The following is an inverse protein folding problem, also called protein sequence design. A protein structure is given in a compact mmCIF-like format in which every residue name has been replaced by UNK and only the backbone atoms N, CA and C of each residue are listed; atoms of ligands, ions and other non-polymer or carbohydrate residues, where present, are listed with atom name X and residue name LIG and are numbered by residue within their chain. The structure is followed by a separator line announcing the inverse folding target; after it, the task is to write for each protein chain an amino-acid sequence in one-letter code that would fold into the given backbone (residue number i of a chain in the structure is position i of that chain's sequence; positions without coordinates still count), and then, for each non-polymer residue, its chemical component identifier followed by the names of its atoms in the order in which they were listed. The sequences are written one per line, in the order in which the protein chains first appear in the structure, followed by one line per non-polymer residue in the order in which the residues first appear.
data_IF_393714771608
#
_entry.id   IF_393714771608
#
_cell.length_a   1.000
_cell.length_b   1.000
_cell.length_c   1.000
_cell.angle_alpha   90.00
_cell.angle_beta   90.00
_cell.angle_gamma   90.00
#
_symmetry.space_group_name_H-M   'P 1'
#
loop_
_entity.id
_entity.type
_entity.pdbx_description
1 polymer ?
#
# COMPACT_ATOMS: atom_id res chain seq x y z
N UNK A 1 -0.46 27.77 10.48
CA UNK A 1 0.13 26.58 9.64
C UNK A 1 -0.51 25.63 9.90
N UNK A 2 -0.36 24.65 8.91
CA UNK A 2 -1.08 23.40 8.54
C UNK A 2 -0.05 22.51 9.71
N UNK A 3 -0.54 21.78 10.22
CA UNK A 3 -0.12 20.55 11.12
C UNK A 3 0.36 19.62 10.44
N UNK A 4 1.63 18.94 10.11
CA UNK A 4 2.23 17.60 9.27
C UNK A 4 2.03 16.32 10.60
N UNK A 5 2.47 15.45 10.23
CA UNK A 5 1.95 14.17 10.01
C UNK A 5 3.11 13.00 9.37
N UNK A 6 3.87 12.39 9.65
CA UNK A 6 4.54 11.35 8.54
C UNK A 6 4.93 10.16 9.34
N UNK A 7 4.72 9.06 8.13
CA UNK A 7 4.45 7.49 8.53
C UNK A 7 5.39 7.22 7.12
N UNK A 8 6.22 5.91 7.92
CA UNK A 8 7.06 5.05 7.03
C UNK A 8 6.65 3.35 7.60
N UNK A 9 5.97 3.08 6.50
CA UNK A 9 5.34 1.40 6.95
C UNK A 9 5.99 0.30 6.36
N UNK A 10 6.72 -1.16 6.64
CA UNK A 10 7.45 -1.89 6.14
C UNK A 10 6.47 -3.34 5.86
N UNK A 11 6.42 -3.67 5.00
CA UNK A 11 5.80 -4.70 4.86
C UNK A 11 6.61 -5.80 3.66
N UNK A 12 6.59 -7.03 4.63
CA UNK A 12 7.41 -7.92 4.15
C UNK A 12 6.83 -8.38 2.74
N UNK A 13 7.56 -8.78 1.68
CA UNK A 13 6.92 -9.98 0.43
C UNK A 13 6.64 -11.24 0.50
N UNK A 14 5.90 -12.21 0.11
CA UNK A 14 6.44 -13.26 0.42
C UNK A 14 7.25 -14.04 -0.37
N UNK A 15 7.96 -15.23 0.05
CA UNK A 15 9.09 -14.90 -1.45
C UNK A 15 8.64 -15.87 -2.70
N UNK A 16 7.66 -16.32 -2.57
CA UNK A 16 7.14 -16.83 -3.99
C UNK A 16 6.41 -15.71 -4.68
N UNK A 17 6.15 -14.52 -4.09
CA UNK A 17 5.60 -13.22 -4.98
C UNK A 17 7.34 -12.58 -5.45
N UNK A 18 6.63 -11.89 -7.13
CA UNK A 18 8.09 -11.78 -7.27
C UNK A 18 7.84 -10.38 -6.99
N UNK A 19 8.65 -9.38 -6.81
CA UNK A 19 8.77 -7.67 -6.97
C UNK A 19 8.11 -6.84 -8.04
N UNK A 20 8.32 -7.18 -9.33
CA UNK A 20 7.87 -6.95 -10.44
C UNK A 20 6.40 -6.75 -11.05
N UNK A 21 5.65 -7.98 -10.24
CA UNK A 21 4.56 -8.24 -10.49
C UNK A 21 3.79 -7.35 -9.25
N UNK A 22 4.04 -6.98 -8.00
CA UNK A 22 3.62 -6.32 -6.87
C UNK A 22 3.54 -4.47 -7.89
N UNK A 23 4.82 -4.38 -8.44
CA UNK A 23 5.19 -3.29 -8.93
C UNK A 23 4.14 -2.51 -9.74
N UNK A 24 4.23 -3.99 -10.91
CA UNK A 24 2.64 -3.56 -12.01
C UNK A 24 1.74 -3.30 -11.35
N UNK A 25 1.42 -4.40 -10.69
CA UNK A 25 -0.08 -4.49 -9.77
C UNK A 25 -0.18 -3.09 -9.01
N UNK A 26 0.82 -1.85 -8.51
CA UNK A 26 0.73 -1.01 -7.92
C UNK A 26 0.17 0.10 -9.29
N UNK A 27 1.27 0.12 -10.19
CA UNK A 27 0.97 1.05 -11.28
C UNK A 27 -0.34 1.10 -12.22
N UNK A 28 -1.40 -0.29 -11.70
CA UNK A 28 -2.51 -0.05 -12.34
C UNK A 28 -3.41 1.04 -11.55
N UNK A 29 -3.19 1.66 -10.38
CA UNK A 29 -3.42 2.32 -9.13
C UNK A 29 -4.87 1.57 -8.32
N UNK A 30 -5.48 0.97 -9.28
CA UNK A 30 -6.78 0.80 -8.38
C UNK A 30 -6.00 -0.15 -6.86
N UNK A 31 -5.32 -1.28 -7.20
CA UNK A 31 -5.61 -1.76 -5.43
C UNK A 31 -4.94 -0.95 -4.42
N UNK A 32 -4.33 0.75 -4.99
CA UNK A 32 -4.35 1.35 -3.92
C UNK A 32 -5.40 2.62 -3.66
N UNK A 33 -6.68 1.79 -4.87
CA UNK A 33 -8.45 2.77 -4.25
C UNK A 33 -9.48 1.86 -4.01
N UNK A 34 -9.45 0.87 -4.51
CA UNK A 34 -10.44 -0.25 -4.22
C UNK A 34 -10.86 -0.74 -2.86
N UNK A 35 -9.64 -0.83 -2.01
CA UNK A 35 -9.46 -1.60 -0.72
C UNK A 35 -10.19 -0.42 0.53
N UNK A 36 -10.35 0.55 0.61
CA UNK A 36 -10.83 1.55 1.34
C UNK A 36 -11.86 1.43 1.56
N UNK A 37 -12.30 1.18 3.05
CA UNK A 37 -13.72 1.13 3.41
C UNK A 37 -15.30 1.00 2.94
N UNK A 38 -14.97 3.23 2.94
CA UNK A 38 -15.98 4.00 2.60
C UNK A 38 -15.68 3.97 1.29
N UNK A 39 -15.33 3.34 0.22
CA UNK A 39 -15.46 3.57 -1.08
C UNK A 39 -16.98 3.30 -1.83
N UNK A 40 -17.50 4.51 -2.53
CA UNK A 40 -18.34 4.39 -2.87
C UNK A 40 -17.98 3.75 -4.96
N UNK A 41 -17.34 4.74 -5.32
CA UNK A 41 -16.70 4.73 -6.74
C UNK A 41 -15.58 5.49 -6.88
N UNK A 42 -15.17 5.44 -7.85
CA UNK A 42 -13.99 6.26 -8.34
C UNK A 42 -14.20 6.52 -9.75
N UNK A 43 -14.26 7.86 -10.36
CA UNK A 43 -13.90 8.31 -11.87
C UNK A 43 -12.95 8.44 -12.61
N UNK A 44 -11.93 8.21 -12.94
CA UNK A 44 -10.83 8.82 -13.59
C UNK A 44 -11.46 10.65 -14.60
N UNK A 45 -10.53 11.00 -14.04
CA UNK A 45 -10.82 12.57 -14.69
C UNK A 45 -9.42 12.83 -15.10
N UNK A 46 -9.47 13.89 -15.88
CA UNK A 46 -8.34 15.06 -16.59
C UNK A 46 -7.52 15.18 -15.13
N UNK A 47 -5.95 14.84 -16.01
CA UNK A 47 -5.41 15.66 -14.57
C UNK A 47 -4.82 17.01 -15.06
N UNK A 48 -4.69 18.03 -13.88
CA UNK A 48 -4.20 19.34 -13.64
C UNK A 48 -2.82 19.26 -14.07
N UNK A 49 -2.12 19.76 -14.96
CA UNK A 49 -0.87 19.83 -15.21
C UNK A 49 -0.19 21.04 -14.50
N UNK A 50 -0.84 21.66 -14.43
CA UNK A 50 -0.50 23.08 -13.43
C UNK A 50 -0.36 22.28 -11.98
N UNK A 51 -0.66 21.69 -11.55
CA UNK A 51 -0.74 21.29 -10.25
C UNK A 51 0.27 20.33 -10.04
N UNK A 52 0.44 19.36 -10.94
CA UNK A 52 1.55 18.46 -11.06
C UNK A 52 2.59 19.21 -11.44
N UNK A 53 2.77 20.30 -11.97
CA UNK A 53 4.20 21.08 -12.02
C UNK A 53 4.21 21.73 -10.68
N UNK A 54 3.85 22.49 -10.15
CA UNK A 54 3.96 23.35 -9.04
C UNK A 54 3.85 22.05 -7.53
N UNK A 55 4.16 20.83 -7.76
CA UNK A 55 4.20 19.87 -6.60
C UNK A 55 5.33 19.39 -6.84
N UNK A 56 6.72 19.44 -6.37
CA UNK A 56 7.88 18.91 -6.27
C UNK A 56 8.06 17.32 -6.24
N UNK A 57 6.88 16.69 -5.02
CA UNK A 57 6.48 15.39 -5.35
C UNK A 57 6.28 14.71 -6.15
N UNK A 58 5.88 15.06 -7.49
CA UNK A 58 5.82 14.42 -9.00
C UNK A 58 7.31 14.91 -9.51
N UNK A 59 7.91 14.06 -9.64
CA UNK A 59 9.25 14.30 -10.07
C UNK A 59 9.70 13.67 -12.06
N UNK A 60 10.73 13.93 -12.37
CA UNK A 60 10.94 13.53 -13.98
C UNK A 60 11.02 12.34 -14.16
N UNK A 61 11.58 11.34 -13.04
CA UNK A 61 11.55 9.72 -13.16
C UNK A 61 10.20 8.86 -13.24
N UNK A 62 9.37 9.78 -13.28
CA UNK A 62 7.76 8.70 -13.10
C UNK A 62 7.11 9.12 -14.68
N UNK A 63 6.08 8.49 -14.66
CA UNK A 63 5.62 8.13 -16.08
C UNK A 63 3.89 8.14 -15.50
N UNK A 64 2.98 7.49 -16.32
CA UNK A 64 1.68 7.28 -16.21
C UNK A 64 0.99 8.33 -15.42
N UNK A 65 0.90 9.50 -15.76
CA UNK A 65 0.10 10.19 -14.58
C UNK A 65 -1.33 10.24 -14.59
N UNK A 66 -2.04 9.83 -13.48
CA UNK A 66 -3.68 9.57 -13.73
C UNK A 66 -3.93 10.34 -12.28
N UNK A 67 -5.12 11.12 -12.72
CA UNK A 67 -6.66 11.55 -11.82
C UNK A 67 -7.61 10.51 -11.23
N UNK A 68 -7.88 10.50 -10.61
CA UNK A 68 -9.27 9.96 -10.24
C UNK A 68 -10.00 11.01 -9.23
N UNK A 69 -11.53 11.08 -9.47
CA UNK A 69 -11.91 11.05 -8.16
C UNK A 69 -12.23 10.43 -7.35
N UNK A 70 -11.92 9.82 -6.10
CA UNK A 70 -12.29 8.96 -5.44
C UNK A 70 -13.19 9.71 -4.49
N UNK A 71 -14.85 8.77 -4.36
CA UNK A 71 -16.07 9.09 -3.73
C UNK A 71 -15.91 8.25 -2.35
N UNK A 72 -15.94 8.72 -1.52
CA UNK A 72 -15.96 8.17 0.27
C UNK A 72 -17.33 8.49 0.85
N UNK A 73 -18.20 7.48 1.16
CA UNK A 73 -19.58 7.83 2.49
C UNK A 73 -18.46 8.08 4.52
N UNK A 74 -17.86 8.63 4.32
CA UNK A 74 -17.83 9.61 5.72
C UNK A 74 -18.55 9.33 6.76
N UNK A 75 -18.59 9.12 7.95
CA UNK A 75 -19.57 9.58 8.68
C UNK A 75 -19.21 10.67 9.81
N UNK A 76 -20.24 11.65 9.53
CA UNK A 76 -19.57 12.75 10.24
C UNK A 76 -20.44 12.83 11.21
N UNK A 77 -21.31 12.26 12.00
CA UNK A 77 -21.90 12.26 13.60
C UNK A 77 -22.49 10.53 13.70
N UNK A 78 -21.42 9.92 14.46
CA UNK A 78 -21.87 8.59 14.58
C UNK A 78 -23.17 8.33 15.36
N UNK A 79 -23.34 9.47 16.61
CA UNK A 79 -25.09 8.72 16.83
C UNK A 79 -25.80 8.93 16.42
N UNK A 80 -26.53 9.97 15.02
CA UNK A 80 -27.13 10.27 14.51
C UNK A 80 -27.78 10.13 12.97
N UNK A 81 -26.72 9.04 12.65
CA UNK A 81 -26.30 8.26 11.68
C UNK A 81 -26.02 9.36 10.47
N UNK A 82 -25.72 10.24 10.83
CA UNK A 82 -25.21 11.69 9.38
C UNK A 82 -23.77 10.91 9.10
N UNK A 83 -24.15 10.80 7.41
CA UNK A 83 -23.23 10.59 7.03
C UNK A 83 -22.76 11.47 5.36
N UNK A 84 -22.07 11.52 5.29
CA UNK A 84 -21.68 12.68 3.66
C UNK A 84 -20.61 11.78 2.81
N UNK A 85 -20.98 11.96 1.25
CA UNK A 85 -20.33 11.83 0.56
C UNK A 85 -19.20 12.92 0.26
N UNK A 86 -18.27 12.39 0.56
CA UNK A 86 -16.91 13.34 0.15
C UNK A 86 -16.04 13.13 -1.20
N UNK A 87 -15.61 13.78 -1.82
CA UNK A 87 -14.81 14.01 -3.13
C UNK A 87 -13.54 14.05 -2.75
N UNK A 88 -12.29 12.96 -3.23
CA UNK A 88 -11.26 13.64 -2.91
C UNK A 88 -10.55 13.20 -4.23
N UNK A 89 -10.10 13.90 -5.51
CA UNK A 89 -8.57 13.94 -6.21
C UNK A 89 -7.69 13.38 -5.76
N UNK A 90 -7.31 12.29 -6.16
CA UNK A 90 -6.54 11.39 -5.96
C UNK A 90 -5.21 11.63 -7.27
N UNK A 91 -4.00 12.08 -7.70
CA UNK A 91 -3.38 11.70 -8.33
C UNK A 91 -2.31 11.21 -8.20
N UNK A 92 -1.99 10.53 -9.27
CA UNK A 92 -0.81 8.96 -9.24
C UNK A 92 0.17 9.45 -10.43
N UNK A 93 1.50 8.79 -9.96
CA UNK A 93 2.57 8.66 -11.02
C UNK A 93 2.63 7.29 -10.82
N UNK A 94 3.07 6.51 -11.28
CA UNK A 94 4.07 5.21 -12.08
C UNK A 94 5.73 5.68 -11.78
N UNK A 95 6.81 5.35 -11.35
CA UNK A 95 7.93 5.32 -11.05
C UNK A 95 8.39 3.47 -11.11
N UNK A 96 9.80 3.78 -11.49
CA UNK A 96 10.42 2.30 -11.68
C UNK A 96 10.31 1.23 -10.94
N UNK A 97 10.12 1.93 -9.37
CA UNK A 97 9.98 1.06 -8.09
C UNK A 97 8.83 0.81 -7.62
N UNK A 98 7.84 1.91 -7.79
CA UNK A 98 6.28 1.57 -7.20
C UNK A 98 5.63 2.59 -7.61
N UNK A 99 4.74 3.91 -6.86
CA UNK A 99 3.85 4.90 -7.27
C UNK A 99 3.99 5.49 -6.24
N UNK A 100 3.60 6.82 -6.85
CA UNK A 100 3.35 7.99 -6.01
C UNK A 100 1.88 8.79 -5.72
N UNK A 101 1.18 8.90 -5.10
CA UNK A 101 0.04 9.12 -5.06
C UNK A 101 -0.02 10.54 -4.03
N UNK A 102 -0.57 11.84 -4.66
CA UNK A 102 -1.29 12.91 -3.47
C UNK A 102 -2.91 12.63 -3.76
N UNK A 103 -3.50 12.88 -2.63
CA UNK A 103 -4.62 13.06 -2.43
C UNK A 103 -5.21 14.66 -1.56
N UNK A 104 -6.07 15.12 -1.81
CA UNK A 104 -6.88 16.34 -1.67
C UNK A 104 -8.45 16.45 -1.27
N UNK A 105 -7.84 15.66 0.38
CA UNK A 105 -9.32 15.69 0.64
C UNK A 105 -10.05 17.05 1.08
N UNK A 106 -11.47 16.69 1.93
CA UNK A 106 -12.26 18.26 1.90
C UNK A 106 -11.82 18.66 3.57
N UNK A 107 -11.63 19.72 4.01
CA UNK A 107 -11.17 20.16 5.01
C UNK A 107 -9.52 20.83 5.37
N UNK A 108 -9.00 21.00 4.00
CA UNK A 108 -7.74 21.24 3.80
C UNK A 108 -6.97 20.24 4.56
N UNK A 109 -7.01 18.99 4.71
CA UNK A 109 -6.46 17.69 4.05
C UNK A 109 -5.61 17.54 2.81
N UNK A 110 -4.89 16.96 3.05
CA UNK A 110 -3.60 16.76 1.80
C UNK A 110 -2.93 16.28 2.35
N UNK A 111 -2.53 14.40 1.41
CA UNK A 111 -1.92 13.14 1.55
C UNK A 111 -1.23 13.39 0.66
N UNK A 112 0.74 13.07 0.74
CA UNK A 112 1.33 12.32 -0.16
C UNK A 112 1.73 11.08 0.20
N UNK A 113 2.23 10.02 -0.68
CA UNK A 113 2.24 8.48 -0.27
C UNK A 113 3.07 7.78 -1.53
N UNK A 114 3.91 7.39 -1.07
CA UNK A 114 5.08 7.12 -2.03
C UNK A 114 5.30 5.54 -1.51
N UNK A 115 4.48 4.38 -2.55
CA UNK A 115 4.31 3.05 -2.45
C UNK A 115 5.92 2.63 -2.87
N UNK A 116 7.01 1.80 -2.47
CA UNK A 116 7.63 1.40 -3.16
C UNK A 116 8.22 0.02 -2.94
N UNK A 117 8.48 -0.78 -3.85
CA UNK A 117 9.40 -1.82 -3.79
C UNK A 117 10.57 -2.25 -4.05
N UNK A 118 11.25 -2.17 -3.00
CA UNK A 118 12.85 -2.50 -2.11
C UNK A 118 13.45 -4.07 -1.81
N UNK A 119 14.49 -3.86 -1.80
CA UNK A 119 15.08 -4.65 -1.13
C UNK A 119 15.17 -4.85 0.66
N UNK A 120 14.86 -5.99 1.75
CA UNK A 120 14.80 -5.55 2.82
C UNK A 120 16.25 -5.33 3.01
N UNK A 121 16.33 -4.17 3.76
CA UNK A 121 17.08 -3.43 5.03
C UNK A 121 17.05 -4.62 6.22
N UNK A 122 18.00 -5.89 6.42
CA UNK A 122 17.80 -6.72 7.68
C UNK A 122 18.51 -6.29 8.80
N UNK A 123 19.63 -5.35 8.43
CA UNK A 123 20.40 -4.48 9.01
C UNK A 123 19.17 -3.29 9.90
N UNK A 124 18.35 -2.69 9.26
CA UNK A 124 18.21 -1.61 9.70
C UNK A 124 16.65 -2.08 10.56
N UNK A 125 16.02 -3.02 9.76
CA UNK A 125 14.84 -3.86 10.91
C UNK A 125 15.24 -3.91 12.22
N UNK A 126 16.82 -4.75 12.03
CA UNK A 126 17.17 -4.95 13.70
C UNK A 126 16.86 -3.48 14.72
N UNK A 127 17.48 -2.34 14.12
CA UNK A 127 17.94 -1.07 14.37
C UNK A 127 16.66 -0.83 15.05
N UNK A 128 15.67 -1.19 14.29
CA UNK A 128 14.19 -0.20 14.12
C UNK A 128 13.38 -1.33 15.62
N UNK A 129 13.31 -2.46 15.54
CA UNK A 129 13.28 -3.63 16.32
C UNK A 129 13.55 -2.91 17.70
N UNK A 130 15.23 -3.12 18.20
CA UNK A 130 15.36 -2.75 19.18
C UNK A 130 15.66 -0.86 19.78
N UNK A 131 14.71 -0.23 18.84
CA UNK A 131 14.28 1.32 19.49
C UNK A 131 12.71 1.31 19.84
N UNK A 132 11.97 0.10 19.59
CA UNK A 132 10.93 0.27 19.48
C UNK A 132 10.41 -0.06 21.18
N UNK A 133 11.67 -0.95 21.70
CA UNK A 133 11.23 -1.38 22.87
C UNK A 133 11.71 -0.34 24.41
N UNK A 134 12.14 0.63 23.64
CA UNK A 134 12.73 1.75 25.11
C UNK A 134 11.71 2.11 25.83
N UNK A 135 10.48 2.01 26.06
CA UNK A 135 9.48 1.86 26.92
C UNK A 135 9.86 1.21 28.35
N UNK A 136 11.55 0.81 28.43
CA UNK A 136 12.01 0.19 29.90
C UNK A 136 11.42 -0.88 30.10
N UNK A 137 11.01 -2.20 29.66
CA UNK A 137 10.71 -2.66 29.84
C UNK A 137 11.40 -3.66 29.35
N UNK A 138 12.69 -4.24 29.57
CA UNK A 138 13.45 -4.91 28.87
C UNK A 138 13.11 -6.44 29.46
N UNK A 139 12.30 -6.99 27.68
CA UNK A 139 12.12 -8.29 27.82
C UNK A 139 13.73 -9.18 27.06
N UNK A 140 13.73 -9.92 27.79
CA UNK A 140 14.74 -11.07 27.68
C UNK A 140 14.91 -11.88 26.07
N UNK A 141 14.13 -11.60 25.62
CA UNK A 141 13.76 -12.39 25.03
C UNK A 141 14.06 -12.68 23.65
N UNK A 142 15.23 -12.48 22.73
CA UNK A 142 15.45 -12.44 21.20
C UNK A 142 14.75 -12.84 20.71
N UNK A 143 13.57 -13.85 20.98
CA UNK A 143 12.09 -13.73 19.95
C UNK A 143 11.27 -12.97 19.78
N UNK A 144 11.12 -12.47 20.49
CA UNK A 144 10.37 -11.08 20.72
C UNK A 144 10.91 -9.88 19.73
N UNK A 145 12.03 -9.71 19.76
CA UNK A 145 13.10 -8.79 18.54
C UNK A 145 12.58 -9.42 17.03
N UNK A 146 12.83 -11.22 17.30
CA UNK A 146 12.75 -11.78 15.71
C UNK A 146 11.83 -11.39 15.26
N UNK A 147 10.52 -11.59 16.08
CA UNK A 147 9.03 -11.34 15.92
C UNK A 147 8.47 -10.03 15.17
N UNK A 148 9.45 -9.15 16.24
CA UNK A 148 8.86 -7.82 16.21
C UNK A 148 9.54 -7.29 15.25
N UNK A 149 10.98 -7.54 14.34
CA UNK A 149 11.08 -7.28 13.17
C UNK A 149 10.80 -8.11 12.19
N UNK A 150 9.80 -8.94 12.24
CA UNK A 150 9.44 -9.90 10.84
C UNK A 150 10.26 -10.65 10.60
N UNK A 151 11.16 -10.74 11.49
CA UNK A 151 12.20 -11.58 11.01
C UNK A 151 12.00 -13.39 10.78
N UNK A 152 11.42 -13.85 11.55
CA UNK A 152 10.90 -15.12 11.79
C UNK A 152 9.67 -15.22 11.24
N UNK A 153 9.34 -14.04 10.12
CA UNK A 153 7.59 -14.59 9.07
C UNK A 153 7.87 -15.93 8.34
N UNK A 154 7.39 -17.23 8.71
CA UNK A 154 7.75 -18.03 7.87
C UNK A 154 6.74 -18.32 6.21
N UNK A 155 7.93 -18.15 5.18
CA UNK A 155 7.67 -17.45 3.70
C UNK A 155 8.23 -15.90 3.39
N UNK A 156 8.73 -14.92 4.50
CA UNK A 156 8.64 -13.53 3.63
C UNK A 156 10.46 -13.99 2.83
N UNK A 157 9.95 -13.05 1.98
CA UNK A 157 11.09 -13.23 1.27
C UNK A 157 12.18 -11.89 1.25
N UNK A 158 13.09 -12.05 0.34
CA UNK A 158 14.01 -10.58 0.56
C UNK A 158 13.70 -9.09 0.09
N UNK A 159 12.44 -9.19 -0.70
CA UNK A 159 11.25 -7.83 -0.93
C UNK A 159 10.59 -7.43 0.08
N UNK A 160 10.56 -6.01 0.46
CA UNK A 160 9.17 -5.37 0.95
C UNK A 160 8.41 -4.96 0.01
N UNK A 161 7.15 -4.29 0.59
CA UNK A 161 6.57 -2.95 0.31
C UNK A 161 6.86 -1.99 1.02
N UNK A 162 6.98 -1.08 0.87
CA UNK A 162 7.18 0.29 1.97
C UNK A 162 6.52 1.50 1.29
N UNK A 163 5.91 1.96 2.35
CA UNK A 163 5.08 3.31 2.27
C UNK A 163 5.63 4.74 3.05
N UNK A 164 6.27 5.21 2.58
CA UNK A 164 6.09 6.64 2.84
C UNK A 164 5.09 7.47 2.71
N UNK A 165 4.39 8.15 3.72
CA UNK A 165 3.46 8.58 3.98
C UNK A 165 3.17 9.80 4.14
N UNK A 166 2.89 10.85 3.82
CA UNK A 166 2.99 11.93 4.54
C UNK A 166 1.57 13.03 4.67
N UNK A 167 0.99 13.50 5.89
CA UNK A 167 -0.45 14.01 5.61
C UNK A 167 -0.14 15.84 6.18
N UNK A 168 -0.74 16.53 5.36
CA UNK A 168 -1.25 17.75 6.24
C UNK A 168 -2.23 18.34 6.24
N UNK A 169 -3.54 18.91 7.53
CA UNK A 169 -4.08 19.29 7.94
C UNK A 169 -4.18 20.41 8.86
N UNK A 170 -5.54 20.59 8.94
CA UNK A 170 -5.88 21.73 10.21
C UNK A 170 -5.22 21.21 11.69
N UNK A 171 -4.77 21.54 13.03
CA UNK A 171 -4.29 21.56 13.96
C UNK A 171 -4.87 20.93 14.51
N UNK A 172 -6.56 21.30 14.25
CA UNK A 172 -7.88 21.14 15.36
C UNK A 172 -8.24 19.85 15.21
N UNK A 173 -8.25 19.30 13.61
CA UNK A 173 -8.72 17.97 13.42
C UNK A 173 -7.37 16.89 13.18
N UNK A 174 -5.97 17.20 13.80
CA UNK A 174 -5.26 16.78 13.42
C UNK A 174 -5.13 15.22 14.67
N UNK A 175 -5.51 15.18 15.57
CA UNK A 175 -5.64 13.81 16.33
C UNK A 175 -6.40 12.68 16.00
N UNK A 176 -7.46 13.38 15.11
CA UNK A 176 -8.30 12.47 14.07
C UNK A 176 -7.55 11.80 12.91
N UNK A 177 -7.21 13.22 12.67
CA UNK A 177 -6.66 12.28 10.79
C UNK A 177 -5.46 11.80 11.01
N UNK A 178 -4.92 11.91 11.99
CA UNK A 178 -3.38 11.17 12.06
C UNK A 178 -3.76 9.74 12.59
N UNK A 179 -4.97 9.70 13.47
CA UNK A 179 -5.01 8.56 13.63
C UNK A 179 -5.74 7.45 12.67
N UNK A 180 -6.51 7.98 11.77
CA UNK A 180 -7.27 7.60 10.97
C UNK A 180 -6.58 7.02 9.57
N UNK A 181 -5.61 8.02 9.35
CA UNK A 181 -4.41 7.98 8.45
C UNK A 181 -3.65 6.55 8.71
N UNK A 182 -3.01 6.40 9.95
CA UNK A 182 -1.80 5.50 10.32
C UNK A 182 -3.07 4.02 9.81
N UNK A 183 -4.24 4.20 10.50
CA UNK A 183 -4.86 2.79 10.50
C UNK A 183 -5.27 2.34 9.16
N UNK A 184 -5.32 3.31 7.96
CA UNK A 184 -6.16 3.35 6.91
C UNK A 184 -4.93 2.58 5.80
N UNK A 185 -3.68 3.83 5.94
CA UNK A 185 -2.60 3.10 5.09
C UNK A 185 -2.18 1.71 5.50
N UNK A 186 -2.11 1.66 6.63
CA UNK A 186 -1.84 -0.01 7.39
C UNK A 186 -2.45 -0.94 6.68
N UNK A 187 -3.63 -0.68 6.86
CA UNK A 187 -4.67 -1.40 6.12
C UNK A 187 -4.83 -1.71 4.38
N UNK A 188 -4.45 -0.40 4.02
CA UNK A 188 -4.49 -0.52 2.46
C UNK A 188 -2.59 -1.32 1.92
N UNK A 189 -1.84 -1.41 2.65
CA UNK A 189 -0.77 -1.87 2.03
C UNK A 189 -1.06 -3.57 2.12
N UNK A 190 -1.74 -3.80 3.70
CA UNK A 190 -1.93 -5.21 3.83
C UNK A 190 -2.52 -5.64 2.57
N UNK A 191 -3.71 -4.87 2.33
CA UNK A 191 -4.89 -5.40 1.70
C UNK A 191 -4.11 -5.78 -0.06
N UNK A 192 -3.58 -4.82 -0.34
CA UNK A 192 -2.75 -4.85 -1.41
C UNK A 192 -1.75 -5.91 -1.53
N UNK A 193 -0.81 -6.54 -0.76
CA UNK A 193 -0.47 -7.79 -0.66
C UNK A 193 -1.81 -8.91 -0.94
N UNK A 194 -2.51 -8.83 0.03
CA UNK A 194 -3.36 -9.92 0.02
C UNK A 194 -4.39 -10.33 -1.03
N UNK A 195 -4.46 -9.21 -1.59
CA UNK A 195 -5.14 -9.39 -2.99
C UNK A 195 -4.13 -10.09 -4.02
N UNK A 196 -2.93 -9.76 -4.21
CA UNK A 196 -1.85 -9.96 -4.87
C UNK A 196 -1.75 -11.16 -4.71
N UNK A 197 -1.82 -12.14 -3.65
CA UNK A 197 -1.49 -13.31 -3.11
C UNK A 197 -2.80 -14.65 -3.62
N UNK A 198 -4.14 -13.72 -3.43
CA UNK A 198 -5.51 -14.50 -4.02
C UNK A 198 -5.28 -14.62 -5.47
N UNK A 199 -4.61 -13.29 -6.17
CA UNK A 199 -4.65 -13.65 -7.89
C UNK A 199 -3.55 -14.73 -8.21
N UNK A 200 -2.25 -14.55 -7.34
CA UNK A 200 -1.23 -15.25 -7.89
C UNK A 200 -1.45 -16.98 -7.53
N UNK A 201 -2.50 -17.19 -6.52
CA UNK A 201 -2.58 -18.51 -6.46
C UNK A 201 -3.78 -19.23 -6.68
N UNK A 202 -5.02 -18.21 -7.71
CA UNK A 202 -5.66 -18.99 -8.46
C UNK A 202 -5.33 -18.95 -9.65
N UNK A 203 -4.11 -17.78 -10.03
CA UNK A 203 -3.26 -17.92 -11.64
C UNK A 203 -2.83 -19.66 -11.84
N UNK A 204 -1.78 -20.14 -10.77
CA UNK A 204 -1.37 -21.00 -10.47
C UNK A 204 -2.13 -22.66 -10.57
N UNK A 205 -3.08 -22.03 -9.83
CA UNK A 205 -4.29 -23.46 -9.83
C UNK A 205 -4.81 -23.41 -11.02
N UNK A 206 -5.17 -22.74 -12.09
CA UNK A 206 -5.77 -22.49 -13.46
C UNK A 206 -4.57 -22.95 -14.37
N UNK A 207 -3.42 -22.59 -14.41
CA UNK A 207 -2.42 -23.49 -14.94
C UNK A 207 -2.37 -24.86 -14.85
N UNK A 208 -1.84 -25.16 -13.43
CA UNK A 208 -2.37 -26.69 -13.34
C UNK A 208 -3.13 -27.72 -13.84
N UNK A 209 -4.58 -27.07 -13.68
CA UNK A 209 -5.79 -27.73 -14.42
C UNK A 209 -5.44 -27.51 -16.12
N UNK A 210 -4.87 -26.61 -16.66
CA UNK A 210 -4.86 -26.73 -17.91
C UNK A 210 -3.72 -27.62 -18.59
N UNK A 211 -2.82 -28.59 -18.07
CA UNK A 211 -1.59 -29.05 -18.59
C UNK A 211 -2.12 -30.81 -18.55
N UNK A 212 -2.36 -30.63 -19.67
CA UNK A 212 -3.13 -32.30 -20.20
C UNK A 212 -1.44 -33.86 -19.99
N UNK A 213 -2.02 -34.23 -19.21
CA UNK A 213 -0.94 -35.28 -18.64
C UNK A 213 -0.85 -35.93 -20.08
N UNK A 214 0.18 -36.08 -21.31
CA UNK A 214 0.78 -36.97 -22.45
C UNK A 214 0.83 -38.28 -21.43
N UNK A 215 -0.09 -39.00 -21.89
CA UNK A 215 0.07 -40.61 -21.56
C UNK A 215 1.35 -40.74 -22.83
N UNK A 216 2.41 -41.57 -22.82
CA UNK A 216 3.05 -42.18 -23.97
C UNK A 216 2.08 -43.01 -24.59
N UNK A 217 1.71 -43.39 -25.56
CA UNK A 217 0.90 -44.35 -26.12
C UNK A 217 2.22 -46.13 -26.23
N UNK A 218 1.87 -46.55 -25.21
CA UNK A 218 2.84 -47.57 -25.57
C UNK A 218 2.80 -48.35 -26.82
N UNK A 219 3.63 -48.23 -27.34
CA UNK A 219 3.95 -49.57 -28.81
C UNK A 219 3.63 -50.60 -28.44
N UNK A 220 1.94 -50.61 -29.52
CA UNK A 220 1.53 -51.84 -29.77
C UNK A 220 2.64 -52.93 -30.82
N UNK A 221 4.03 -53.66 -30.26
CA UNK A 221 4.46 -54.52 -30.65
C UNK A 221 3.90 -55.50 -32.04
N UNK A 222 4.27 -56.19 -33.11
CA UNK A 222 3.53 -56.77 -34.17
C UNK A 222 3.85 -58.24 -33.60
#
# INVERSE_FOLDING_TARGET
MPASHTIELHFPLPAYLSPDLVVQHLQTYEPLIIPHPYLLRYNRRPVDEKDVIADPFFTEDGANIECYEVIERVVIIPLLGLSKDIKIPATFQSFPAGVRCRADAQGGVRVWSTYEVQRRDLGAEFERAGRADSDGVARDDLHDIVDGAGLSSPGAGEWELVEYARVECNAIVKPFVVKSFEAAHRDLCQKVIDGLKRTTSKEHLSQAQRTPVVVPASGVMA
#
